data_IF_628167017670
#
_entry.id   IF_628167017670
#
_cell.length_a   1.000
_cell.length_b   1.000
_cell.length_c   1.000
_cell.angle_alpha   90.00
_cell.angle_beta   90.00
_cell.angle_gamma   90.00
#
_symmetry.space_group_name_H-M   'P 1'
#
loop_
_entity.id
_entity.type
_entity.pdbx_description
1 polymer ?
#
# COMPACT_ATOMS: atom_id res chain seq x y z
N UNK A 1 10.68 -25.24 1.07
CA UNK A 1 11.15 -25.70 -0.59
C UNK A 1 11.31 -24.43 -1.68
N UNK A 2 11.84 -25.06 -2.06
CA UNK A 2 12.90 -23.72 -3.04
C UNK A 2 12.18 -23.91 -5.05
N UNK A 3 11.64 -25.24 -4.59
CA UNK A 3 10.74 -25.58 -6.12
C UNK A 3 9.82 -26.72 -5.48
N UNK A 4 8.73 -26.83 -6.94
CA UNK A 4 7.56 -27.52 -6.78
C UNK A 4 8.12 -29.16 -6.97
N UNK A 5 9.06 -29.32 -7.31
CA UNK A 5 9.83 -30.73 -7.26
C UNK A 5 10.37 -30.87 -6.23
N UNK A 6 11.43 -30.32 -5.68
CA UNK A 6 11.68 -30.42 -4.14
C UNK A 6 10.82 -30.55 -3.22
N UNK A 7 9.63 -29.68 -3.58
CA UNK A 7 8.46 -29.69 -2.34
C UNK A 7 7.57 -30.80 -2.41
N UNK A 8 7.48 -31.44 -3.89
CA UNK A 8 7.02 -32.62 -4.04
C UNK A 8 7.54 -34.20 -3.54
N UNK A 9 8.97 -34.06 -3.67
CA UNK A 9 9.74 -35.02 -3.14
C UNK A 9 9.85 -35.40 -2.07
N UNK A 10 9.27 -33.97 -1.08
CA UNK A 10 9.43 -33.77 0.58
C UNK A 10 8.46 -34.33 1.35
N UNK A 11 7.70 -34.24 0.64
CA UNK A 11 5.50 -34.42 0.62
C UNK A 11 5.84 -36.26 0.32
N UNK A 12 6.39 -36.55 -0.26
CA UNK A 12 6.38 -37.82 -0.82
C UNK A 12 7.20 -38.82 0.41
N UNK A 13 8.82 -38.38 0.49
CA UNK A 13 9.43 -38.83 1.73
C UNK A 13 8.50 -38.31 2.90
N UNK A 14 7.93 -37.68 3.35
CA UNK A 14 7.20 -37.13 4.50
C UNK A 14 6.17 -38.47 4.85
N UNK A 15 5.09 -38.23 3.78
CA UNK A 15 3.69 -39.21 3.78
C UNK A 15 4.37 -41.08 3.68
N UNK A 16 5.22 -41.13 3.81
CA UNK A 16 5.94 -43.11 3.57
C UNK A 16 4.82 -43.68 2.66
N UNK A 17 4.32 -43.03 1.28
CA UNK A 17 2.67 -43.72 0.67
C UNK A 17 1.91 -43.19 0.62
N UNK A 18 1.06 -42.14 1.78
CA UNK A 18 0.38 -41.93 2.38
C UNK A 18 -0.24 -40.79 1.81
N UNK A 19 0.36 -40.04 0.61
CA UNK A 19 0.01 -38.56 0.28
C UNK A 19 -1.89 -38.21 0.30
N UNK A 20 -2.76 -37.42 0.77
CA UNK A 20 -3.69 -37.20 0.47
C UNK A 20 -4.01 -36.83 -0.67
N UNK A 21 -4.51 -37.02 -1.76
CA UNK A 21 -5.13 -36.90 -2.59
C UNK A 21 -5.18 -35.41 -3.85
N UNK A 22 -5.71 -34.60 -2.50
CA UNK A 22 -5.42 -33.14 -2.97
C UNK A 22 -4.37 -32.64 -1.53
N UNK A 23 -3.47 -31.48 -2.07
CA UNK A 23 -2.92 -30.95 -1.17
C UNK A 23 -2.97 -29.20 -1.88
N UNK A 24 -3.59 -28.19 -0.53
CA UNK A 24 -3.35 -27.13 -1.60
C UNK A 24 -1.98 -26.39 -0.98
N UNK A 25 -1.27 -25.55 -1.53
CA UNK A 25 0.32 -25.03 -1.13
C UNK A 25 -0.37 -23.70 -1.98
N UNK A 26 0.58 -22.81 -1.02
CA UNK A 26 0.77 -21.79 -1.02
C UNK A 26 2.34 -21.40 -1.40
N UNK A 27 2.23 -20.81 -3.16
CA UNK A 27 3.67 -20.50 -3.97
C UNK A 27 3.89 -18.89 -3.86
N UNK A 28 5.01 -18.86 -3.02
CA UNK A 28 5.23 -17.00 -2.87
C UNK A 28 6.55 -17.05 -4.17
N UNK A 29 6.56 -15.65 -4.69
CA UNK A 29 7.90 -15.51 -5.94
C UNK A 29 8.67 -14.29 -5.01
N UNK A 30 8.16 -13.67 -4.20
CA UNK A 30 9.15 -12.50 -4.03
C UNK A 30 9.16 -12.07 -2.10
N UNK A 31 9.46 -13.54 -1.79
CA UNK A 31 10.14 -13.75 -0.84
C UNK A 31 11.23 -12.79 0.03
N UNK A 32 11.02 -12.15 0.74
CA UNK A 32 12.03 -11.03 1.76
C UNK A 32 12.33 -11.74 2.95
N UNK A 33 13.30 -12.41 3.50
CA UNK A 33 13.89 -12.67 4.70
C UNK A 33 14.43 -11.42 5.52
N UNK A 34 14.39 -11.32 7.15
CA UNK A 34 14.66 -10.42 7.86
C UNK A 34 15.41 -11.02 8.98
N UNK A 35 16.79 -9.91 9.00
CA UNK A 35 17.80 -10.81 10.28
C UNK A 35 17.31 -11.22 11.31
N UNK A 36 16.05 -10.58 11.83
CA UNK A 36 15.12 -11.28 13.18
C UNK A 36 13.97 -11.48 13.14
N UNK A 37 13.27 -11.82 13.27
CA UNK A 37 12.00 -12.35 13.45
C UNK A 37 11.07 -10.69 14.17
N UNK A 38 9.70 -10.91 14.07
CA UNK A 38 8.78 -9.72 14.26
C UNK A 38 7.88 -10.25 15.89
N UNK A 39 8.29 -10.18 16.88
CA UNK A 39 7.55 -10.74 17.57
C UNK A 39 5.97 -9.92 17.68
N UNK A 40 4.61 -10.60 17.93
CA UNK A 40 3.54 -9.87 18.36
C UNK A 40 3.41 -8.41 19.41
N UNK A 41 4.34 -9.19 20.62
CA UNK A 41 4.33 -8.01 20.85
C UNK A 41 5.01 -6.85 20.95
N UNK A 42 5.97 -6.75 19.53
CA UNK A 42 6.45 -5.77 19.30
C UNK A 42 5.72 -5.15 18.59
N UNK A 43 4.64 -5.32 18.12
CA UNK A 43 3.87 -4.30 17.38
C UNK A 43 2.35 -4.38 18.33
N UNK A 44 2.27 -4.56 19.46
CA UNK A 44 0.85 -4.34 20.31
C UNK A 44 -0.25 -5.29 19.77
N UNK A 45 0.41 -6.65 19.57
CA UNK A 45 -1.06 -7.57 19.24
C UNK A 45 -0.98 -8.96 19.81
N UNK A 46 -1.84 -8.83 20.92
CA UNK A 46 -1.93 -10.11 21.59
C UNK A 46 -2.65 -10.88 20.88
N UNK A 47 -1.69 -12.90 20.98
CA UNK A 47 -2.01 -13.63 20.00
C UNK A 47 -2.87 -14.86 21.00
N UNK A 48 -4.11 -14.87 20.65
CA UNK A 48 -4.84 -15.78 21.71
C UNK A 48 -3.71 -17.23 21.53
N UNK A 49 -4.00 -18.22 22.96
CA UNK A 49 -3.08 -19.34 22.93
C UNK A 49 -4.08 -20.00 22.48
N UNK A 50 -5.24 -20.53 21.71
CA UNK A 50 -6.20 -21.47 21.55
C UNK A 50 -6.72 -21.00 19.71
N UNK A 51 -5.05 -20.39 18.84
CA UNK A 51 -5.69 -20.39 17.31
C UNK A 51 -5.90 -21.75 16.62
N UNK A 52 -6.57 -21.35 15.19
CA UNK A 52 -6.38 -22.15 14.31
C UNK A 52 -4.82 -22.73 13.68
N UNK A 53 -5.09 -23.15 12.76
CA UNK A 53 -3.03 -23.31 11.98
C UNK A 53 -2.53 -21.83 10.97
N UNK A 54 -3.96 -20.98 11.17
CA UNK A 54 -3.06 -19.43 10.63
C UNK A 54 -4.00 -18.41 10.80
N UNK A 55 -3.77 -17.28 10.97
CA UNK A 55 -4.72 -16.21 11.70
C UNK A 55 -4.00 -15.13 10.75
N UNK A 56 -5.29 -14.48 10.28
CA UNK A 56 -5.41 -12.65 9.66
C UNK A 56 -5.10 -12.15 10.33
N UNK A 57 -3.77 -11.39 10.74
CA UNK A 57 -3.90 -10.28 11.66
C UNK A 57 -4.06 -9.06 11.26
N UNK A 58 -4.75 -8.34 10.29
CA UNK A 58 -4.71 -7.35 9.32
C UNK A 58 -6.09 -7.31 9.00
N UNK A 59 -7.37 -7.98 9.24
CA UNK A 59 -8.63 -8.09 9.22
C UNK A 59 -9.75 -6.89 9.08
N UNK A 60 -9.22 -5.83 10.04
CA UNK A 60 -9.78 -4.71 10.17
C UNK A 60 -8.71 -3.25 10.27
N UNK A 61 -7.31 -3.36 10.08
CA UNK A 61 -6.67 -2.03 10.60
C UNK A 61 -5.44 -2.26 9.36
N UNK A 62 -5.34 -2.01 8.33
CA UNK A 62 -3.97 -1.78 7.85
C UNK A 62 -2.75 -1.31 8.34
N UNK A 63 -2.80 -0.58 9.60
CA UNK A 63 -1.61 -0.19 10.83
C UNK A 63 -1.38 -1.10 11.07
N UNK A 64 -1.63 -2.30 10.98
CA UNK A 64 -0.79 -3.40 11.89
C UNK A 64 0.07 -3.96 11.09
N UNK A 65 -0.26 -4.35 9.99
CA UNK A 65 0.49 -4.53 8.88
C UNK A 65 1.96 -3.54 8.62
N UNK A 66 1.54 -2.32 8.26
CA UNK A 66 2.21 -1.07 8.87
C UNK A 66 3.46 -1.26 9.53
N UNK A 67 2.60 -1.33 10.84
CA UNK A 67 3.46 -1.46 12.23
C UNK A 67 4.63 -2.68 12.06
N UNK A 68 4.61 -3.80 11.47
CA UNK A 68 4.73 -4.89 11.06
C UNK A 68 6.05 -4.45 10.26
N UNK A 69 5.82 -3.75 9.32
CA UNK A 69 7.03 -3.99 8.04
C UNK A 69 7.88 -2.57 9.01
N UNK A 70 7.55 -1.48 9.48
CA UNK A 70 8.41 -0.88 10.51
C UNK A 70 9.20 -1.32 11.22
N UNK A 71 8.88 -2.40 11.92
CA UNK A 71 9.51 -3.43 12.89
C UNK A 71 10.58 -4.25 11.80
N UNK A 72 10.06 -5.15 10.99
CA UNK A 72 11.23 -5.37 10.41
C UNK A 72 11.82 -4.65 9.25
N UNK A 73 11.66 -3.44 9.09
CA UNK A 73 12.57 -2.87 8.40
C UNK A 73 13.88 -2.14 8.81
N UNK A 74 13.54 -1.60 10.97
CA UNK A 74 14.66 -1.66 11.68
C UNK A 74 15.27 -2.85 11.89
N UNK A 75 15.02 -4.52 11.86
CA UNK A 75 15.75 -5.43 11.89
C UNK A 75 16.74 -5.45 10.61
N UNK A 76 16.38 -5.10 9.43
CA UNK A 76 17.27 -4.85 8.34
C UNK A 76 17.17 -6.61 7.54
N UNK A 77 17.10 -6.42 6.28
CA UNK A 77 16.77 -7.54 5.36
C UNK A 77 18.01 -8.53 5.39
N UNK A 78 17.71 -9.62 5.62
CA UNK A 78 18.90 -10.67 5.50
C UNK A 78 19.28 -11.22 3.90
N UNK A 79 20.39 -10.28 3.39
CA UNK A 79 20.85 -10.40 1.92
C UNK A 79 21.41 -12.18 1.89
N UNK A 80 21.82 -12.87 3.06
CA UNK A 80 21.96 -14.08 2.97
C UNK A 80 21.19 -14.70 2.45
N UNK A 81 20.13 -15.19 2.88
CA UNK A 81 18.86 -16.29 2.72
C UNK A 81 17.97 -15.47 1.49
N UNK A 82 18.59 -14.19 0.76
CA UNK A 82 17.43 -13.65 -0.35
C UNK A 82 18.21 -14.43 -1.53
N UNK A 83 16.33 -14.30 -2.62
CA UNK A 83 17.44 -14.83 -4.02
C UNK A 83 17.98 -13.92 -4.54
N UNK A 84 19.23 -14.58 -5.41
CA UNK A 84 20.73 -14.01 -6.12
C UNK A 84 19.88 -13.06 -7.28
N UNK A 85 18.38 -13.20 -7.73
CA UNK A 85 17.69 -12.78 -9.02
C UNK A 85 16.68 -11.83 -8.29
N UNK A 86 16.67 -11.41 -7.35
CA UNK A 86 15.79 -10.30 -7.23
C UNK A 86 16.12 -9.35 -6.02
N UNK A 87 15.83 -8.11 -5.99
CA UNK A 87 16.35 -7.09 -5.40
C UNK A 87 15.49 -7.13 -4.01
N UNK A 88 15.61 -7.63 -3.13
CA UNK A 88 14.71 -7.84 -1.70
C UNK A 88 14.50 -6.10 -1.36
N UNK A 89 15.25 -5.62 -0.79
CA UNK A 89 15.35 -4.35 -0.60
C UNK A 89 14.02 -3.26 -1.59
N UNK A 90 14.53 -3.63 -2.94
CA UNK A 90 13.34 -2.72 -3.74
C UNK A 90 11.72 -3.07 -3.42
N UNK A 91 11.61 -4.75 -3.19
CA UNK A 91 10.15 -5.66 -2.90
C UNK A 91 9.75 -4.90 -1.89
N UNK A 92 11.12 -5.12 -1.08
CA UNK A 92 10.36 -4.68 0.57
C UNK A 92 9.75 -3.11 0.68
N UNK A 93 10.62 -2.17 -0.06
CA UNK A 93 10.57 -0.83 -0.23
C UNK A 93 9.11 -0.35 -1.02
N UNK A 94 8.56 -1.08 -2.16
CA UNK A 94 7.64 -0.78 -3.09
C UNK A 94 6.50 -1.12 -1.56
N UNK A 95 6.29 -2.57 -1.02
CA UNK A 95 4.73 -3.10 -0.63
C UNK A 95 4.92 -2.67 0.60
N UNK A 96 6.14 -1.95 1.19
CA UNK A 96 5.69 -1.36 2.62
C UNK A 96 5.11 -0.06 2.01
N UNK A 97 5.49 0.70 1.49
CA UNK A 97 5.17 1.82 0.57
C UNK A 97 3.48 2.07 0.20
N UNK A 98 3.21 1.03 -0.46
CA UNK A 98 1.95 0.87 -0.62
C UNK A 98 0.62 0.47 0.66
N UNK A 99 1.71 -0.05 1.94
CA UNK A 99 1.02 -0.30 2.82
C UNK A 99 0.91 0.90 3.99
N UNK A 100 2.12 1.44 3.82
CA UNK A 100 1.99 3.18 4.17
C UNK A 100 1.02 4.12 3.82
N UNK A 101 1.08 4.31 2.43
CA UNK A 101 0.03 5.00 2.06
C UNK A 101 -1.33 4.47 2.12
N UNK A 102 -1.51 3.14 2.59
CA UNK A 102 -3.00 2.74 2.62
C UNK A 102 -3.26 3.19 4.06
N UNK A 103 -2.27 3.33 4.80
CA UNK A 103 -2.29 4.16 6.12
C UNK A 103 -3.03 5.10 5.96
N UNK A 104 -2.29 6.12 5.65
CA UNK A 104 -2.64 7.43 5.29
C UNK A 104 -3.88 7.42 4.74
N UNK A 105 -3.96 7.03 3.36
CA UNK A 105 -5.10 7.23 2.89
C UNK A 105 -6.84 6.71 3.84
N UNK A 106 -6.35 5.72 4.51
CA UNK A 106 -7.08 5.65 5.47
C UNK A 106 -7.77 6.99 6.86
N UNK A 107 -6.36 7.65 7.10
CA UNK A 107 -6.53 8.52 8.31
C UNK A 107 -6.88 9.64 8.00
N UNK A 108 -6.51 10.04 6.36
CA UNK A 108 -7.10 10.96 6.10
C UNK A 108 -8.61 11.18 5.77
N UNK A 109 -9.15 9.92 5.32
CA UNK A 109 -10.58 9.65 5.45
C UNK A 109 -11.07 10.03 3.68
N UNK A 110 -12.33 10.39 3.63
CA UNK A 110 -13.25 10.18 2.77
C UNK A 110 -13.37 11.51 2.27
N UNK A 111 -14.02 11.99 1.13
CA UNK A 111 -13.95 13.63 0.15
C UNK A 111 -15.65 13.42 1.27
N UNK A 112 -16.09 14.84 1.66
CA UNK A 112 -17.36 15.61 2.09
C UNK A 112 -17.80 15.69 0.28
N UNK A 113 -18.68 15.12 0.55
CA UNK A 113 -20.15 15.44 -0.29
C UNK A 113 -21.28 14.25 -1.01
N UNK A 114 -21.65 15.03 -1.89
CA UNK A 114 -22.77 13.93 -2.27
C UNK A 114 -22.40 12.76 -2.72
N UNK A 115 -23.17 11.97 -2.71
CA UNK A 115 -23.02 10.20 -3.42
C UNK A 115 -22.61 10.77 -4.86
N UNK A 116 -23.62 11.48 -5.36
CA UNK A 116 -23.15 11.54 -7.02
C UNK A 116 -21.39 12.48 -7.37
N UNK A 117 -21.37 13.41 -6.00
CA UNK A 117 -19.45 13.50 -6.11
C UNK A 117 -18.58 12.56 -6.19
N UNK A 118 -19.08 11.82 -5.09
CA UNK A 118 -18.42 10.38 -4.57
C UNK A 118 -18.36 9.54 -5.90
N UNK A 119 -19.49 9.17 -6.54
CA UNK A 119 -19.50 7.86 -8.08
C UNK A 119 -18.50 8.50 -8.91
N UNK A 120 -18.45 10.31 -8.80
CA UNK A 120 -17.78 11.13 -10.07
C UNK A 120 -16.21 11.20 -9.44
N UNK A 121 -15.84 11.02 -8.65
CA UNK A 121 -14.47 10.52 -7.89
C UNK A 121 -14.14 9.60 -8.40
N UNK A 122 -15.06 8.25 -7.88
CA UNK A 122 -14.20 7.32 -8.41
C UNK A 122 -14.57 6.52 -9.71
N UNK A 123 -15.45 6.89 -10.67
CA UNK A 123 -14.96 6.61 -11.64
C UNK A 123 -13.77 7.22 -12.32
N UNK A 124 -13.32 8.62 -11.93
CA UNK A 124 -11.88 9.16 -12.41
C UNK A 124 -11.07 8.53 -11.76
N UNK A 125 -10.81 8.10 -10.65
CA UNK A 125 -10.18 6.42 -9.66
C UNK A 125 -9.81 5.77 -10.89
N UNK A 126 -10.67 5.20 -11.07
CA UNK A 126 -10.96 3.83 -11.83
C UNK A 126 -10.39 4.11 -13.17
N UNK A 127 -10.92 5.05 -13.98
CA UNK A 127 -9.99 5.26 -15.71
C UNK A 127 -8.77 5.72 -14.85
N UNK A 128 -7.98 6.25 -14.18
CA UNK A 128 -6.66 6.15 -14.33
C UNK A 128 -6.16 5.12 -13.78
N UNK A 129 -6.10 4.16 -13.03
CA UNK A 129 -5.89 2.56 -12.49
C UNK A 129 -5.87 1.88 -13.64
N UNK A 130 -6.32 2.49 -14.92
CA UNK A 130 -6.15 0.75 -16.30
C UNK A 130 -5.26 2.10 -17.16
N UNK A 131 -4.76 2.95 -16.60
CA UNK A 131 -3.11 3.39 -17.03
C UNK A 131 -2.15 2.38 -17.00
N UNK A 132 -1.11 2.33 -17.71
CA UNK A 132 0.07 1.52 -17.09
C UNK A 132 0.76 1.89 -16.04
N UNK A 133 0.88 0.70 -15.23
CA UNK A 133 1.74 1.33 -13.71
C UNK A 133 1.27 1.98 -12.69
N UNK A 134 -0.16 2.37 -12.65
CA UNK A 134 -1.10 3.27 -11.99
C UNK A 134 -2.10 1.54 -11.34
N UNK A 135 -2.30 2.04 -9.63
CA UNK A 135 -3.22 1.18 -9.30
C UNK A 135 -4.08 2.03 -8.41
N UNK A 136 -4.91 1.55 -7.85
CA UNK A 136 -5.77 1.93 -6.47
C UNK A 136 -5.01 1.86 -5.43
N UNK A 137 -5.20 2.59 -4.47
CA UNK A 137 -4.83 2.79 -3.19
C UNK A 137 -5.66 1.84 -2.36
N UNK A 138 -4.70 0.84 -1.71
CA UNK A 138 -5.51 -0.45 -1.15
C UNK A 138 -6.61 0.13 -0.12
N UNK A 139 -7.57 -0.25 0.14
CA UNK A 139 -8.95 0.50 0.67
C UNK A 139 -9.43 1.86 0.26
N UNK A 140 -8.94 2.59 -0.54
CA UNK A 140 -9.04 3.30 -1.07
C UNK A 140 -10.10 3.28 -2.74
N UNK A 141 -10.96 4.02 -2.50
CA UNK A 141 -11.65 3.70 -4.39
C UNK A 141 -11.80 5.31 -5.00
N UNK A 142 -10.98 5.83 -4.35
CA UNK A 142 -10.84 7.55 -4.94
C UNK A 142 -9.27 7.93 -5.11
N UNK A 143 -8.68 7.31 -4.68
CA UNK A 143 -6.94 7.69 -5.24
C UNK A 143 -6.19 6.71 -5.63
N UNK A 144 -5.18 6.65 -6.63
CA UNK A 144 -4.52 6.19 -7.25
C UNK A 144 -2.73 6.35 -7.10
N UNK A 145 -2.32 5.61 -7.29
CA UNK A 145 -0.74 5.20 -6.90
C UNK A 145 0.36 5.12 -7.97
N UNK A 146 1.22 5.29 -8.76
CA UNK A 146 2.74 4.93 -8.84
C UNK A 146 3.61 5.58 -9.20
N UNK A 147 4.81 4.43 -8.93
CA UNK A 147 5.74 4.62 -8.16
C UNK A 147 6.56 3.93 -9.26
N UNK A 148 7.90 4.72 -9.02
CA UNK A 148 9.34 4.53 -9.49
C UNK A 148 10.73 3.98 -8.29
N UNK A 149 11.54 4.15 -8.22
CA UNK A 149 12.89 3.97 -7.44
C UNK A 149 12.80 5.25 -6.93
N UNK A 150 12.59 6.47 -7.06
CA UNK A 150 12.19 7.66 -7.12
C UNK A 150 11.53 8.68 -6.79
N UNK A 151 10.31 8.25 -7.23
CA UNK A 151 9.26 9.30 -7.10
C UNK A 151 7.83 8.31 -6.92
N UNK A 152 7.21 8.58 -5.86
CA UNK A 152 5.83 8.29 -5.44
C UNK A 152 5.12 9.54 -6.25
N UNK A 153 3.88 8.72 -7.29
CA UNK A 153 3.04 9.62 -7.33
C UNK A 153 1.54 8.97 -6.92
N UNK A 154 1.20 10.29 -6.60
CA UNK A 154 0.07 10.13 -6.33
C UNK A 154 -1.70 11.33 -6.85
N UNK A 155 -2.61 10.35 -7.25
CA UNK A 155 -3.19 10.41 -8.64
C UNK A 155 -4.56 10.60 -7.66
N UNK A 156 -5.24 12.39 -7.04
CA UNK A 156 -6.21 12.36 -6.34
C UNK A 156 -7.65 13.09 -7.20
N UNK A 157 -8.40 12.64 -7.37
CA UNK A 157 -9.53 13.21 -8.05
C UNK A 157 -10.13 14.49 -7.70
N UNK A 158 -10.79 15.82 -7.97
CA UNK A 158 -11.66 16.79 -7.65
C UNK A 158 -12.88 16.99 -8.96
N UNK A 159 -13.88 16.91 -7.99
CA UNK A 159 -14.84 17.50 -8.21
C UNK A 159 -15.63 18.82 -6.87
N UNK A 160 -15.90 19.80 -8.20
CA UNK A 160 -16.74 20.43 -7.71
C UNK A 160 -18.11 21.28 -8.15
N UNK A 161 -19.12 21.74 -7.24
CA UNK A 161 -19.94 22.75 -8.01
C UNK A 161 -19.22 24.42 -7.61
N UNK A 162 -19.77 25.11 -8.54
CA UNK A 162 -19.64 26.65 -8.71
C UNK A 162 -19.95 27.42 -7.46
N UNK A 163 -20.71 26.72 -6.50
CA UNK A 163 -21.00 27.85 -5.36
C UNK A 163 -20.21 27.24 -4.04
N UNK A 164 -19.52 25.92 -4.20
CA UNK A 164 -18.86 25.50 -3.14
C UNK A 164 -17.52 25.57 -3.28
N UNK A 165 -17.04 26.00 -4.82
CA UNK A 165 -15.56 25.69 -5.14
C UNK A 165 -14.28 25.79 -4.17
N UNK A 166 -14.32 27.61 -3.87
CA UNK A 166 -12.91 27.87 -2.88
C UNK A 166 -13.21 26.67 -1.79
N UNK A 167 -14.22 26.03 -0.84
CA UNK A 167 -14.11 25.28 -0.10
C UNK A 167 -13.28 23.92 -0.57
N UNK A 168 -14.15 23.08 -1.83
CA UNK A 168 -13.43 22.11 -2.12
C UNK A 168 -12.12 22.93 -2.14
N UNK A 169 -11.63 23.28 -2.81
CA UNK A 169 -9.86 23.67 -2.92
C UNK A 169 -9.38 24.06 -1.89
N UNK A 170 -9.49 24.45 -0.61
CA UNK A 170 -9.20 23.88 0.77
C UNK A 170 -9.13 23.12 1.09
N UNK A 171 -10.35 22.24 1.13
CA UNK A 171 -10.79 20.82 1.75
C UNK A 171 -9.54 20.02 0.68
N UNK A 172 -9.24 20.09 -1.02
CA UNK A 172 -8.33 18.90 -1.43
C UNK A 172 -6.54 19.79 -1.18
N UNK A 173 -6.30 20.80 -1.10
CA UNK A 173 -5.39 21.13 -0.87
C UNK A 173 -4.89 20.74 0.44
N UNK A 174 -5.67 20.95 1.90
CA UNK A 174 -5.51 20.07 3.31
C UNK A 174 -5.14 18.84 3.02
N UNK A 175 -5.82 17.79 2.19
CA UNK A 175 -5.74 16.46 1.81
C UNK A 175 -4.00 16.46 1.41
N UNK A 176 -3.69 16.92 0.57
CA UNK A 176 -2.18 17.07 -0.35
C UNK A 176 -1.40 17.06 1.00
N UNK A 177 -1.27 18.32 1.55
CA UNK A 177 -0.33 18.19 2.72
C UNK A 177 -0.41 17.81 3.50
N UNK A 178 -1.82 16.92 3.98
CA UNK A 178 -1.90 15.61 4.75
C UNK A 178 -1.26 14.62 4.52
N UNK A 179 -1.29 14.26 3.22
CA UNK A 179 -0.84 13.09 2.52
C UNK A 179 1.22 13.10 2.84
N UNK A 180 1.47 14.72 2.79
CA UNK A 180 2.57 14.96 2.76
C UNK A 180 3.49 14.62 3.92
N UNK A 181 2.67 15.38 5.28
CA UNK A 181 3.25 15.47 6.56
C UNK A 181 2.84 13.77 6.91
N UNK A 182 2.27 13.21 6.70
CA UNK A 182 1.72 11.62 7.72
C UNK A 182 2.91 10.90 6.39
N UNK A 183 3.16 10.92 4.87
CA UNK A 183 4.61 10.04 4.76
C UNK A 183 5.76 10.47 4.93
N UNK A 184 5.94 11.74 5.83
CA UNK A 184 7.23 12.06 6.24
C UNK A 184 7.19 11.50 7.96
N UNK A 185 6.38 11.45 8.59
CA UNK A 185 5.84 10.65 9.88
C UNK A 185 6.00 9.37 9.60
N UNK A 186 5.76 8.78 8.67
CA UNK A 186 6.45 7.17 8.65
C UNK A 186 7.31 6.82 7.52
N UNK A 187 7.92 7.69 7.53
CA UNK A 187 9.42 7.32 7.12
C UNK A 187 9.91 7.28 5.40
N UNK A 188 8.68 7.52 5.17
CA UNK A 188 8.72 7.41 3.39
C UNK A 188 9.53 8.05 2.75
N UNK A 189 10.49 7.43 2.16
CA UNK A 189 11.94 8.25 1.26
C UNK A 189 10.89 8.55 -0.15
N UNK A 190 11.14 9.13 -0.50
CA UNK A 190 11.43 9.83 -2.20
C UNK A 190 10.62 11.01 -2.49
N UNK A 191 10.28 11.47 -3.58
CA UNK A 191 10.01 12.65 -3.67
C UNK A 191 8.45 12.11 -3.59
N UNK A 192 6.84 13.06 -3.65
CA UNK A 192 5.92 12.89 -3.11
C UNK A 192 5.54 13.84 -4.60
N UNK A 193 4.61 13.50 -5.62
CA UNK A 193 4.23 14.63 -6.62
C UNK A 193 2.55 14.05 -6.25
N UNK A 194 1.55 14.93 -6.56
CA UNK A 194 0.75 14.63 -6.39
C UNK A 194 -0.69 15.31 -7.96
N UNK A 195 -0.77 14.61 -8.87
CA UNK A 195 -1.55 15.19 -9.80
C UNK A 195 -3.35 14.55 -9.45
N UNK A 196 -3.29 15.93 -10.45
CA UNK A 196 -5.18 16.31 -10.52
C UNK A 196 -5.83 15.40 -10.96
N UNK A 197 -6.99 14.54 -10.54
CA UNK A 197 -8.05 13.78 -11.78
C UNK A 197 -9.24 14.73 -12.02
N UNK A 198 -9.35 15.76 -13.09
CA UNK A 198 -10.45 16.11 -12.76
C UNK A 198 -10.38 16.68 -14.97
N UNK A 199 -11.33 16.77 -15.61
CA UNK A 199 -11.56 17.55 -16.83
C UNK A 199 -12.07 18.87 -16.91
N UNK A 200 -12.01 19.41 -15.88
CA UNK A 200 -12.04 20.92 -15.44
C UNK A 200 -11.29 21.57 -14.57
N UNK A 201 -10.15 21.52 -14.45
CA UNK A 201 -9.21 22.09 -13.01
C UNK A 201 -9.29 23.09 -12.79
N UNK A 202 -9.91 24.32 -11.84
CA UNK A 202 -9.21 25.47 -11.60
C UNK A 202 -7.94 25.87 -12.04
N UNK A 203 -7.66 26.93 -12.28
CA UNK A 203 -6.03 27.01 -12.55
C UNK A 203 -5.57 27.70 -11.32
N UNK A 204 -6.43 28.05 -10.31
CA UNK A 204 -5.87 28.33 -9.13
C UNK A 204 -4.88 27.39 -8.65
N UNK A 205 -6.10 26.02 -8.60
CA UNK A 205 -5.97 24.99 -7.69
C UNK A 205 -4.28 24.10 -8.63
N UNK A 206 -4.41 24.06 -10.37
CA UNK A 206 -3.37 23.96 -10.76
C UNK A 206 -1.59 24.41 -10.04
N UNK A 207 -2.07 26.15 -9.96
CA UNK A 207 -0.57 26.75 -9.23
C UNK A 207 0.01 26.02 -8.36
N UNK A 208 -1.21 25.97 -7.11
CA UNK A 208 -1.26 25.82 -5.82
C UNK A 208 -0.39 23.95 -5.70
N UNK A 209 -0.98 23.00 -6.36
CA UNK A 209 -0.94 22.23 -6.60
C UNK A 209 0.85 21.48 -7.07
N UNK A 210 1.11 22.66 -8.11
CA UNK A 210 2.18 22.98 -8.83
C UNK A 210 3.26 23.48 -7.80
N UNK A 211 3.12 23.98 -6.53
CA UNK A 211 3.78 24.67 -5.24
C UNK A 211 4.27 23.49 -4.61
N UNK A 212 3.13 22.77 -4.55
CA UNK A 212 2.87 21.51 -3.60
C UNK A 212 4.00 20.54 -3.42
N UNK A 213 3.77 20.99 -5.44
CA UNK A 213 4.99 19.18 -6.12
C UNK A 213 6.61 19.77 -5.89
N UNK A 214 6.79 21.01 -6.10
CA UNK A 214 7.84 21.70 -5.81
C UNK A 214 8.63 22.02 -4.62
N UNK A 215 7.72 21.99 -3.18
CA UNK A 215 8.76 21.37 -2.15
C UNK A 215 9.23 20.35 -2.35
#
# INVERSE_FOLDING_TARGET
YDTQDGLYAAIEKASRGNIPPQMNCLYLTNVVFFLSPVYPDDVGISIQNNLESYCYLDKDSPKITAKILQQAQKHGIDLWSANPNITPEEIFKEDATKHYLAVISQEIGQDSGSERQQRTLERYAKQKAKESGWELIRGSNTECIRMDSNEIQIAIPFVSQVKEKSQKIREYIGRLTMYRLLAKHQGLEGKIRFEILSPNIPDELKEMVEEINNE
#
